data_IF_433725453247
#
_entry.id   IF_433725453247
#
_cell.length_a   1.000
_cell.length_b   1.000
_cell.length_c   1.000
_cell.angle_alpha   90.00
_cell.angle_beta   90.00
_cell.angle_gamma   90.00
#
_symmetry.space_group_name_H-M   'P 1'
#
loop_
_entity.id
_entity.type
_entity.pdbx_description
1 polymer ?
#
# COMPACT_ATOMS: atom_id res chain seq x y z
N UNK A 1 32.00 15.75 23.85
CA UNK A 1 31.04 15.34 22.92
C UNK A 1 29.52 16.26 22.83
N UNK A 2 29.59 17.03 22.35
CA UNK A 2 27.81 18.68 22.62
C UNK A 2 27.19 17.78 21.86
N UNK A 3 26.04 17.54 22.90
CA UNK A 3 24.71 17.06 22.81
C UNK A 3 23.98 18.44 21.79
N UNK A 4 24.02 17.89 20.75
CA UNK A 4 23.28 18.91 19.63
C UNK A 4 21.94 18.92 20.13
N UNK A 5 21.01 20.28 20.96
CA UNK A 5 19.40 20.20 21.31
C UNK A 5 19.08 19.74 19.94
N UNK A 6 18.25 18.69 19.95
CA UNK A 6 17.28 18.81 18.85
C UNK A 6 15.99 20.12 18.60
N UNK A 7 15.91 19.97 17.50
CA UNK A 7 14.90 21.19 16.91
C UNK A 7 13.53 20.96 17.25
N UNK A 8 12.79 21.94 17.77
CA UNK A 8 11.30 21.46 17.92
C UNK A 8 10.74 20.39 16.98
N UNK A 9 11.67 20.60 16.06
CA UNK A 9 10.91 19.42 14.25
C UNK A 9 11.50 18.29 13.99
N UNK A 10 12.66 18.30 14.80
CA UNK A 10 13.13 16.88 15.03
C UNK A 10 12.71 16.14 15.98
N UNK A 11 11.94 16.90 16.99
CA UNK A 11 11.36 16.54 18.18
C UNK A 11 9.77 15.60 17.73
N UNK A 12 9.14 16.49 17.18
CA UNK A 12 8.14 16.31 16.37
C UNK A 12 7.92 14.87 15.42
N UNK A 13 9.07 15.07 14.46
CA UNK A 13 8.95 14.18 13.67
C UNK A 13 9.65 12.90 14.12
N UNK A 14 10.44 12.92 15.24
CA UNK A 14 10.87 11.89 16.12
C UNK A 14 9.43 10.77 16.71
N UNK A 15 8.86 11.60 17.32
CA UNK A 15 7.27 11.07 17.96
C UNK A 15 6.17 10.80 16.44
N UNK A 16 5.91 11.47 15.41
CA UNK A 16 5.36 11.24 14.62
C UNK A 16 5.03 9.86 13.94
N UNK A 17 3.87 9.56 13.49
CA UNK A 17 3.73 8.24 12.40
C UNK A 17 3.69 8.97 11.25
N UNK A 18 5.02 8.97 10.29
CA UNK A 18 5.01 9.55 8.51
C UNK A 18 4.36 8.20 8.06
N UNK A 19 2.91 8.84 7.26
CA UNK A 19 2.00 8.01 6.85
C UNK A 19 2.61 8.17 5.09
N UNK A 20 2.71 7.51 4.30
CA UNK A 20 2.51 7.46 2.99
C UNK A 20 1.14 6.44 2.35
N UNK A 21 0.56 7.11 2.16
CA UNK A 21 -1.04 6.00 1.75
C UNK A 21 -0.97 5.81 0.17
N UNK A 22 0.04 5.84 -0.44
CA UNK A 22 0.18 5.18 -1.74
C UNK A 22 1.10 5.48 -2.22
N UNK A 23 2.05 4.63 -2.53
CA UNK A 23 3.13 4.41 -3.82
C UNK A 23 2.91 3.81 -4.76
N UNK A 24 2.81 4.86 -5.82
CA UNK A 24 2.42 4.74 -7.23
C UNK A 24 3.96 3.69 -8.13
N UNK A 25 4.04 2.45 -7.57
CA UNK A 25 5.02 1.39 -8.03
C UNK A 25 4.09 1.28 -9.03
N UNK A 26 5.04 1.02 -10.29
CA UNK A 26 4.05 0.02 -11.05
C UNK A 26 4.06 -1.25 -10.79
N UNK A 27 2.93 -2.03 -11.01
CA UNK A 27 2.73 -3.31 -10.04
C UNK A 27 3.11 -4.79 -11.46
N UNK A 28 4.23 -4.89 -10.91
CA UNK A 28 4.68 -5.93 -11.67
C UNK A 28 5.43 -7.08 -10.64
N UNK A 29 5.26 -8.17 -10.82
CA UNK A 29 5.69 -9.42 -10.36
C UNK A 29 7.13 -9.56 -10.17
N UNK A 30 8.42 -8.20 -10.92
CA UNK A 30 9.60 -8.63 -11.17
C UNK A 30 10.25 -6.83 -10.49
N UNK A 31 9.26 -5.99 -10.14
CA UNK A 31 9.34 -5.01 -9.67
C UNK A 31 10.49 -5.17 -8.53
N UNK A 32 11.62 -4.76 -8.36
CA UNK A 32 12.54 -4.04 -7.72
C UNK A 32 11.91 -3.91 -5.93
N UNK A 33 11.61 -4.41 -5.41
CA UNK A 33 11.37 -3.43 -4.01
C UNK A 33 12.39 -3.24 -3.42
N UNK A 34 14.16 -3.56 -3.60
CA UNK A 34 14.60 -2.74 -2.48
C UNK A 34 14.51 -1.17 -2.73
N UNK A 35 13.61 -0.55 -3.04
CA UNK A 35 13.40 0.87 -3.13
C UNK A 35 12.44 1.72 -2.11
N UNK A 36 12.27 0.48 -1.26
CA UNK A 36 11.27 0.95 0.38
C UNK A 36 12.26 1.25 1.67
N UNK A 37 13.70 0.84 0.82
CA UNK A 37 14.76 1.54 1.82
C UNK A 37 14.98 3.11 2.06
N UNK A 38 14.06 3.68 0.50
CA UNK A 38 14.28 5.29 0.41
C UNK A 38 13.21 5.37 1.53
N UNK A 39 11.86 5.24 1.80
CA UNK A 39 11.01 5.21 2.70
C UNK A 39 11.42 4.61 4.23
N UNK A 40 12.03 4.11 4.11
CA UNK A 40 12.60 3.74 5.48
C UNK A 40 14.26 4.39 5.91
N UNK A 41 15.04 4.80 5.15
CA UNK A 41 15.58 6.10 5.49
C UNK A 41 15.42 7.50 5.60
N UNK A 42 14.24 7.78 4.59
CA UNK A 42 13.99 8.82 4.90
C UNK A 42 12.66 8.96 6.14
N UNK A 43 12.53 8.30 7.15
CA UNK A 43 11.75 7.93 8.28
C UNK A 43 10.50 7.68 8.46
N UNK A 44 10.10 7.10 7.37
CA UNK A 44 8.56 6.70 7.01
C UNK A 44 7.88 5.67 7.54
N UNK A 45 6.99 5.95 8.46
CA UNK A 45 6.52 4.39 9.60
C UNK A 45 5.59 4.15 8.55
N UNK A 46 5.05 3.96 7.78
CA UNK A 46 4.19 3.10 7.08
C UNK A 46 3.64 3.65 5.49
N UNK A 47 4.00 2.83 4.35
CA UNK A 47 3.81 3.08 2.82
C UNK A 47 2.75 1.67 2.57
N UNK A 48 1.77 2.07 1.82
CA UNK A 48 0.82 1.65 0.91
C UNK A 48 1.55 1.22 -0.25
N UNK A 49 1.38 -0.06 -0.78
CA UNK A 49 2.07 -0.02 -2.08
C UNK A 49 0.97 -0.87 -3.35
N UNK A 50 0.74 0.19 -4.26
CA UNK A 50 -0.17 -0.35 -5.31
C UNK A 50 0.55 -1.84 -5.61
N UNK A 51 -0.54 -2.67 -5.94
CA UNK A 51 -0.87 -3.81 -6.57
C UNK A 51 -1.67 -4.24 -7.43
N UNK A 52 -2.35 -3.16 -8.56
CA UNK A 52 -3.36 -3.11 -9.26
C UNK A 52 -3.84 -2.13 -9.19
N UNK A 53 -4.27 -1.70 -10.89
CA UNK A 53 -4.63 -0.36 -11.23
C UNK A 53 -5.64 -0.72 -12.26
N UNK A 54 -6.81 0.49 -12.71
CA UNK A 54 -7.54 0.19 -13.54
C UNK A 54 -7.91 -1.14 -14.72
N UNK A 55 -6.40 -1.48 -15.59
CA UNK A 55 -6.13 -2.33 -16.66
C UNK A 55 -6.21 -3.83 -16.10
N UNK A 56 -5.24 -3.77 -15.19
CA UNK A 56 -4.84 -5.65 -15.30
C UNK A 56 -6.10 -6.14 -14.91
N UNK A 57 -5.70 -7.70 -14.98
CA UNK A 57 -6.99 -8.43 -14.38
C UNK A 57 -6.47 -8.64 -12.98
N UNK A 58 -7.50 -9.49 -12.47
CA UNK A 58 -6.73 -10.16 -11.24
C UNK A 58 -6.03 -11.73 -11.09
N UNK A 59 -5.96 -11.77 -12.57
CA UNK A 59 -5.19 -13.03 -12.75
C UNK A 59 -3.65 -12.46 -12.22
N UNK A 60 -3.69 -11.15 -12.71
CA UNK A 60 -2.10 -10.50 -12.82
C UNK A 60 -2.08 -9.49 -11.51
N UNK A 61 -2.77 -9.72 -10.95
CA UNK A 61 -2.70 -9.05 -9.77
C UNK A 61 -2.03 -9.41 -8.62
N UNK A 62 -2.60 -10.98 -8.80
CA UNK A 62 -2.45 -11.99 -7.47
C UNK A 62 -0.71 -12.44 -7.25
N UNK A 63 -0.10 -12.62 -8.67
CA UNK A 63 1.32 -12.68 -8.53
C UNK A 63 2.20 -11.38 -8.34
N UNK A 64 1.80 -10.10 -8.47
CA UNK A 64 2.47 -9.23 -8.29
C UNK A 64 1.83 -9.08 -6.04
N UNK A 65 0.69 -9.33 -5.62
CA UNK A 65 0.69 -9.39 -4.39
C UNK A 65 1.73 -10.37 -3.72
N UNK A 66 1.49 -11.85 -4.38
CA UNK A 66 2.73 -13.11 -3.98
C UNK A 66 3.90 -12.40 -3.98
N UNK A 67 4.60 -12.03 -4.87
CA UNK A 67 5.88 -11.44 -5.30
C UNK A 67 6.42 -10.33 -3.48
N UNK A 68 5.13 -9.40 -3.90
CA UNK A 68 5.84 -8.34 -2.94
C UNK A 68 5.46 -8.70 -1.12
N UNK A 69 4.56 -9.45 -0.87
CA UNK A 69 3.99 -9.82 0.13
C UNK A 69 5.52 -11.01 0.43
N UNK A 70 6.24 -11.76 -0.39
CA UNK A 70 7.27 -12.63 -0.09
C UNK A 70 8.29 -11.94 0.37
N UNK A 71 8.73 -10.79 -0.75
CA UNK A 71 10.11 -9.85 -0.91
C UNK A 71 9.47 -9.08 0.93
N UNK A 72 8.17 -8.88 1.23
CA UNK A 72 8.74 -8.06 3.06
C UNK A 72 8.97 -8.90 3.68
N UNK A 73 8.07 -10.42 4.00
CA UNK A 73 8.15 -11.61 4.85
C UNK A 73 9.80 -11.99 4.19
N UNK A 74 10.09 -11.51 3.71
CA UNK A 74 11.80 -12.41 3.49
C UNK A 74 12.67 -11.41 4.55
N UNK A 75 12.40 -9.85 4.66
CA UNK A 75 13.32 -8.92 5.29
C UNK A 75 12.67 -8.73 6.86
N UNK A 76 12.47 -9.52 7.37
CA UNK A 76 11.56 -8.92 8.83
C UNK A 76 12.26 -8.09 10.08
N UNK A 77 13.29 -7.73 9.89
CA UNK A 77 14.36 -6.73 10.41
C UNK A 77 14.51 -5.80 9.76
N UNK A 78 13.89 -5.74 8.70
CA UNK A 78 13.88 -4.40 7.82
C UNK A 78 12.03 -3.61 8.07
N UNK A 79 11.15 -4.76 7.49
CA UNK A 79 9.47 -4.97 7.37
C UNK A 79 8.85 -5.48 8.00
N UNK A 80 7.34 -4.91 7.94
CA UNK A 80 6.15 -5.74 8.75
C UNK A 80 5.16 -5.56 7.89
N UNK A 81 4.66 -6.99 7.68
CA UNK A 81 3.61 -5.88 7.01
C UNK A 81 2.28 -6.35 7.85
N UNK A 82 1.56 -5.05 7.38
CA UNK A 82 0.80 -4.06 8.55
C UNK A 82 -0.67 -4.73 8.47
N UNK A 83 -1.23 -5.27 9.35
CA UNK A 83 -2.80 -5.88 9.78
C UNK A 83 -3.77 -4.64 9.84
N UNK A 84 -3.34 -3.49 10.82
CA UNK A 84 -3.54 -3.26 11.71
C UNK A 84 -2.49 -1.64 11.74
N UNK A 85 -3.15 -0.45 12.48
CA UNK A 85 -2.59 0.80 12.79
C UNK A 85 -1.93 0.37 14.11
N UNK A 86 -1.95 -0.98 15.28
CA UNK A 86 -1.19 -0.67 15.99
C UNK A 86 -0.06 -1.53 15.53
N UNK A 87 -0.05 -2.10 14.28
CA UNK A 87 1.28 -2.73 13.46
C UNK A 87 2.18 -1.82 13.16
N UNK A 88 1.81 -0.53 12.51
CA UNK A 88 2.54 1.04 12.33
C UNK A 88 2.95 1.34 13.33
N UNK A 89 2.49 1.41 14.80
CA UNK A 89 3.30 2.00 15.78
C UNK A 89 4.34 0.43 16.57
N UNK A 90 4.22 -0.63 16.45
CA UNK A 90 4.90 -1.43 16.30
C UNK A 90 6.39 -1.52 15.74
N UNK A 91 5.93 -1.56 14.56
CA UNK A 91 6.88 -1.47 13.27
C UNK A 91 7.83 -0.03 13.61
N UNK A 92 7.61 1.33 13.58
CA UNK A 92 8.24 1.96 14.22
C UNK A 92 9.00 2.29 15.26
N UNK A 93 8.33 1.31 16.37
CA UNK A 93 9.23 1.11 17.83
C UNK A 93 10.51 0.40 17.65
N UNK A 94 10.18 -0.44 16.71
CA UNK A 94 11.38 -1.70 16.45
C UNK A 94 12.05 -1.09 15.52
N UNK A 95 12.10 -0.25 14.88
CA UNK A 95 12.73 0.24 14.14
C UNK A 95 12.66 0.08 12.26
N UNK A 96 11.51 -0.23 12.04
CA UNK A 96 11.02 -1.23 10.61
C UNK A 96 9.88 -0.26 9.72
N UNK A 97 9.90 -0.40 8.83
CA UNK A 97 8.79 0.36 7.91
C UNK A 97 7.26 -0.82 8.23
N UNK A 98 6.46 -0.55 8.33
CA UNK A 98 5.22 -0.92 8.04
C UNK A 98 4.72 -0.80 6.07
N UNK A 99 4.47 -1.67 5.96
CA UNK A 99 3.89 -2.02 4.80
C UNK A 99 3.02 -2.73 4.37
N UNK A 100 1.86 -2.10 3.59
CA UNK A 100 0.65 -2.84 3.60
C UNK A 100 0.45 -2.63 1.86
N UNK A 101 -0.50 -3.02 1.11
CA UNK A 101 -0.99 -3.09 -0.08
C UNK A 101 -2.29 -2.42 -0.53
N UNK A 102 -2.50 -1.64 -1.74
CA UNK A 102 -3.09 -1.40 -1.79
C UNK A 102 -4.05 -0.95 -3.36
N UNK A 103 -5.49 -1.40 -3.98
CA UNK A 103 -5.83 -1.12 -5.24
C UNK A 103 -6.35 0.36 -5.77
N UNK A 104 -5.59 0.49 -6.86
CA UNK A 104 -5.69 1.93 -7.59
C UNK A 104 -6.85 1.28 -8.72
N UNK A 105 -8.06 0.99 -8.09
CA UNK A 105 -8.81 0.97 -9.06
C UNK A 105 -9.43 -0.78 -8.78
N UNK A 106 -10.82 -1.02 -8.66
CA UNK A 106 -10.99 -1.88 -7.99
C UNK A 106 -11.50 -3.57 -8.93
N UNK A 107 -10.94 -2.98 -10.35
CA UNK A 107 -10.88 -4.12 -11.18
C UNK A 107 -10.58 -5.29 -11.06
N UNK A 108 -9.34 -5.16 -9.79
CA UNK A 108 -9.27 -6.89 -9.17
C UNK A 108 -10.13 -7.28 -8.81
N UNK A 109 -11.06 -6.82 -8.67
CA UNK A 109 -12.16 -7.67 -7.91
C UNK A 109 -13.08 -8.89 -9.05
N UNK A 110 -13.27 -8.67 -10.06
CA UNK A 110 -13.79 -9.12 -11.46
C UNK A 110 -15.22 -10.11 -10.76
N UNK A 111 -16.08 -9.08 -10.33
CA UNK A 111 -17.25 -8.89 -10.57
C UNK A 111 -17.51 -10.13 -9.29
N UNK A 112 -16.90 -10.23 -8.25
CA UNK A 112 -17.25 -11.20 -6.97
C UNK A 112 -16.51 -10.52 -5.50
N UNK A 113 -17.86 -10.17 -4.70
CA UNK A 113 -17.65 -9.72 -3.60
C UNK A 113 -16.51 -10.30 -2.43
N UNK A 114 -16.72 -11.63 -2.68
CA UNK A 114 -15.43 -12.42 -2.23
C UNK A 114 -14.17 -11.89 -2.83
N UNK A 115 -13.65 -11.52 -3.26
CA UNK A 115 -12.77 -10.97 -3.55
C UNK A 115 -12.16 -9.84 -2.80
N UNK A 116 -12.81 -9.10 -2.16
CA UNK A 116 -12.45 -8.39 -0.85
C UNK A 116 -11.97 -9.02 0.25
N UNK A 117 -12.73 -9.91 0.57
CA UNK A 117 -12.13 -10.70 1.89
C UNK A 117 -10.54 -11.88 1.38
N UNK A 118 -10.93 -12.36 0.11
CA UNK A 118 -9.33 -12.45 -0.26
C UNK A 118 -8.16 -11.61 -0.56
N UNK A 119 -8.27 -10.27 -1.29
CA UNK A 119 -7.21 -9.28 -1.53
C UNK A 119 -6.75 -9.03 -0.30
N UNK A 120 -7.96 -8.83 1.06
CA UNK A 120 -7.77 -8.30 2.41
C UNK A 120 -6.69 -9.26 3.04
N UNK A 121 -7.17 -10.63 2.93
CA UNK A 121 -6.26 -11.71 3.50
C UNK A 121 -4.57 -11.73 2.88
N UNK A 122 -4.77 -10.87 1.76
CA UNK A 122 -3.16 -11.44 0.83
C UNK A 122 -2.82 -9.63 1.38
N UNK A 123 -3.07 -8.82 2.42
CA UNK A 123 -2.33 -7.94 2.76
C UNK A 123 -2.98 -5.86 2.32
N UNK A 124 -3.88 -6.44 1.03
CA UNK A 124 -4.54 -5.67 1.29
C UNK A 124 -5.37 -4.32 2.21
N UNK A 125 -5.05 -3.21 2.17
CA UNK A 125 -5.98 -2.20 3.44
C UNK A 125 -6.39 -1.44 2.55
N UNK A 126 -6.62 -1.09 1.37
CA UNK A 126 -6.95 0.46 0.92
C UNK A 126 -7.44 -0.09 -0.57
N UNK A 127 -8.57 0.53 -1.03
CA UNK A 127 -8.38 -0.02 -2.20
C UNK A 127 -9.81 1.36 -3.06
N UNK A 128 -8.93 2.03 -4.42
CA UNK A 128 -9.29 2.91 -4.81
C UNK A 128 -10.74 2.21 -5.86
N UNK A 129 -11.87 3.03 -5.52
CA UNK A 129 -13.02 2.77 -6.40
C UNK A 129 -12.79 2.18 -8.12
N UNK A 130 -12.64 3.33 -8.50
CA UNK A 130 -11.73 3.66 -10.09
C UNK A 130 -10.85 4.62 -10.23
N UNK A 131 -10.28 4.74 -11.06
CA UNK A 131 -8.58 5.04 -11.17
C UNK A 131 -8.85 6.28 -12.34
N UNK A 132 -8.60 6.11 -13.39
CA UNK A 132 -8.68 7.01 -14.68
C UNK A 132 -10.15 6.53 -15.42
N UNK A 133 -10.49 5.09 -15.79
CA UNK A 133 -11.41 4.66 -16.79
C UNK A 133 -12.34 4.64 -15.78
N UNK A 134 -13.97 4.19 -16.17
CA UNK A 134 -15.28 3.38 -15.47
C UNK A 134 -14.58 2.06 -15.79
N UNK A 135 -15.08 1.24 -13.95
CA UNK A 135 -15.19 0.02 -14.19
C UNK A 135 -15.90 -0.44 -13.50
N UNK A 136 -16.58 -1.63 -13.26
CA UNK A 136 -17.43 -2.09 -12.74
C UNK A 136 -18.03 -2.02 -11.29
N UNK A 137 -17.20 -1.15 -10.45
CA UNK A 137 -17.56 -0.17 -9.28
C UNK A 137 -17.96 0.88 -9.51
N UNK A 138 -17.54 1.53 -10.00
CA UNK A 138 -17.74 2.72 -10.42
C UNK A 138 -16.91 3.75 -11.47
N UNK A 139 -17.64 5.36 -11.69
CA UNK A 139 -16.77 6.44 -12.24
C UNK A 139 -15.35 6.47 -12.32
N UNK A 140 -14.54 6.61 -13.11
CA UNK A 140 -13.17 7.15 -13.16
C UNK A 140 -13.07 8.88 -13.56
N UNK A 141 -11.99 9.00 -13.27
CA UNK A 141 -11.87 10.70 -13.53
C UNK A 141 -11.53 10.90 -15.19
N UNK A 142 -11.26 10.16 -15.59
CA UNK A 142 -11.08 10.47 -17.71
C UNK A 142 -11.99 9.62 -18.13
N UNK A 143 -12.84 9.66 -17.74
CA UNK A 143 -14.40 8.95 -18.77
C UNK A 143 -15.84 9.75 -18.35
N UNK A 144 -16.74 9.30 -18.28
CA UNK A 144 -18.18 10.11 -18.03
C UNK A 144 -18.12 9.42 -16.94
N UNK A 145 -18.47 10.72 -16.42
CA UNK A 145 -19.41 10.17 -14.52
C UNK A 145 -20.77 9.50 -14.43
N UNK A 146 -20.39 8.40 -13.95
CA UNK A 146 -21.52 6.96 -13.84
C UNK A 146 -21.90 6.81 -12.70
N UNK A 147 -21.22 7.84 -11.35
CA UNK A 147 -21.08 7.63 -9.79
C UNK A 147 -20.81 5.86 -9.68
N UNK A 148 -21.32 5.41 -8.57
CA UNK A 148 -21.10 4.36 -8.21
C UNK A 148 -22.32 3.05 -9.10
N UNK A 149 -22.12 1.82 -9.23
CA UNK A 149 -22.62 0.91 -10.00
C UNK A 149 -23.16 0.34 -9.11
N UNK A 150 -24.29 -0.63 -9.19
CA UNK A 150 -24.95 -1.53 -8.24
C UNK A 150 -24.43 -2.73 -8.10
N UNK A 151 -23.03 -2.64 -8.51
CA UNK A 151 -21.98 -3.70 -7.75
C UNK A 151 -20.98 -2.80 -6.82
N UNK A 152 -20.67 -1.57 -7.00
CA UNK A 152 -19.95 -0.96 -6.02
C UNK A 152 -20.44 -0.35 -5.18
#
# INVERSE_FOLDING_TARGET
MSGATLSHVDEVYSGALVWDAHAGIYPDAGTDLDGLENWRHAGVSFVSVNVAYDIPSWEEAIPVLSAYRRFVEAHPDLYLLADTAEDVRRAKADGRLAVAFDLEGMCALNGDLGMVSLLHGLGVRQALFAYNLNNEVGGGCHDGDTGLTDFG
#
